data_IF_401182496235
#
_entry.id   IF_401182496235
#
_cell.length_a   1.000
_cell.length_b   1.000
_cell.length_c   1.000
_cell.angle_alpha   90.00
_cell.angle_beta   90.00
_cell.angle_gamma   90.00
#
_symmetry.space_group_name_H-M   'P 1'
#
loop_
_entity.id
_entity.type
_entity.pdbx_description
1 polymer ?
#
# COMPACT_ATOMS: atom_id res chain seq x y z
N UNK A 1 4.77 10.97 -6.90
CA UNK A 1 4.62 9.51 -7.60
C UNK A 1 3.08 9.22 -7.91
N UNK A 2 3.06 8.91 -9.49
CA UNK A 2 2.12 8.63 -10.20
C UNK A 2 0.79 7.63 -9.60
N UNK A 3 0.09 8.14 -8.92
CA UNK A 3 -1.25 6.70 -8.46
C UNK A 3 -2.00 6.14 -9.52
N UNK A 4 -2.10 5.09 -9.63
CA UNK A 4 -3.26 3.94 -10.52
C UNK A 4 -4.79 4.72 -9.98
N UNK A 5 -5.25 5.12 -11.38
CA UNK A 5 -6.57 5.53 -11.12
C UNK A 5 -7.51 4.59 -9.78
N UNK A 6 -7.17 3.17 -10.21
CA UNK A 6 -7.73 1.89 -9.03
C UNK A 6 -7.40 2.46 -7.71
N UNK A 7 -6.09 2.93 -7.17
CA UNK A 7 -5.75 3.15 -5.68
C UNK A 7 -6.08 4.84 -5.38
N UNK A 8 -6.17 5.89 -6.53
CA UNK A 8 -6.78 6.80 -5.86
C UNK A 8 -8.39 7.16 -5.82
N UNK A 9 -8.88 6.36 -6.57
CA UNK A 9 -10.32 6.15 -5.84
C UNK A 9 -10.47 5.16 -4.74
N UNK A 10 -10.05 4.26 -4.37
CA UNK A 10 -9.64 4.19 -2.97
C UNK A 10 -9.76 4.80 -1.86
N UNK A 11 -8.22 5.28 -2.33
CA UNK A 11 -7.65 6.46 -1.37
C UNK A 11 -8.80 7.47 -1.58
N UNK A 12 -9.18 7.90 -2.34
CA UNK A 12 -10.96 8.82 -1.73
C UNK A 12 -11.86 8.40 -1.35
N UNK A 13 -12.52 7.33 -1.35
CA UNK A 13 -13.69 6.57 -0.90
C UNK A 13 -12.80 6.00 0.62
N UNK A 14 -11.72 6.15 0.84
CA UNK A 14 -11.69 5.96 2.21
C UNK A 14 -11.28 7.44 3.10
N UNK A 15 -10.90 8.45 2.42
CA UNK A 15 -11.13 9.55 3.01
C UNK A 15 -12.27 10.20 2.98
N UNK A 16 -13.50 10.15 2.16
CA UNK A 16 -14.86 11.07 2.18
C UNK A 16 -14.56 12.68 1.88
N UNK A 17 -15.35 13.54 2.33
CA UNK A 17 -14.78 14.32 2.67
C UNK A 17 -13.95 14.83 3.65
N UNK A 18 -13.08 14.11 4.28
CA UNK A 18 -12.36 14.65 5.36
C UNK A 18 -11.12 15.05 4.55
N UNK A 19 -10.74 16.25 5.05
CA UNK A 19 -9.31 17.17 4.35
C UNK A 19 -8.75 16.96 5.38
N UNK A 20 -8.54 16.72 6.44
CA UNK A 20 -7.84 16.31 7.59
C UNK A 20 -7.49 14.67 8.09
N UNK A 21 -6.31 14.51 8.79
CA UNK A 21 -6.18 13.42 9.71
C UNK A 21 -5.96 12.08 8.79
N UNK A 22 -6.33 10.93 9.84
CA UNK A 22 -5.28 9.74 8.99
C UNK A 22 -6.41 8.91 7.69
N UNK A 23 -5.83 8.62 6.54
CA UNK A 23 -7.04 8.24 5.18
C UNK A 23 -7.19 6.82 5.84
N UNK A 24 -6.64 5.96 6.33
CA UNK A 24 -6.60 4.55 6.15
C UNK A 24 -7.12 4.42 8.29
N UNK A 25 -8.63 4.28 8.52
CA UNK A 25 -8.91 4.03 9.79
C UNK A 25 -9.11 2.88 9.97
N UNK A 26 -9.26 2.34 11.21
CA UNK A 26 -9.76 0.48 11.80
C UNK A 26 -11.56 1.13 11.80
N UNK A 27 -12.20 -0.31 11.83
CA UNK A 27 -13.76 0.05 12.29
C UNK A 27 -14.31 1.02 13.39
N UNK A 28 -13.49 1.19 13.83
CA UNK A 28 -14.06 2.03 15.67
C UNK A 28 -13.20 3.56 15.19
N UNK A 29 -12.87 3.94 13.58
CA UNK A 29 -12.45 5.40 13.28
C UNK A 29 -11.45 5.93 13.64
N UNK A 30 -10.02 5.01 14.00
CA UNK A 30 -9.10 5.33 14.75
C UNK A 30 -8.24 5.50 13.62
N UNK A 31 -6.79 5.93 13.39
CA UNK A 31 -5.73 5.82 13.24
C UNK A 31 -5.55 4.43 12.65
N UNK A 32 -5.31 3.56 11.59
CA UNK A 32 -4.75 2.35 11.42
C UNK A 32 -3.18 2.57 11.55
N UNK A 33 -3.04 1.70 12.73
CA UNK A 33 -1.25 1.05 12.67
C UNK A 33 -0.82 0.04 12.01
N UNK A 34 0.76 -0.56 12.14
CA UNK A 34 1.19 -1.72 11.60
C UNK A 34 0.69 -2.92 11.80
N UNK A 35 0.61 -3.39 12.79
CA UNK A 35 -0.11 -4.68 13.28
C UNK A 35 -1.37 -4.60 13.00
N UNK A 36 -2.77 -4.04 13.47
CA UNK A 36 -3.49 -3.87 12.75
C UNK A 36 -3.76 -4.02 11.00
N UNK A 37 -2.84 -3.41 10.33
CA UNK A 37 -2.53 -3.63 9.05
C UNK A 37 -2.30 -4.97 8.35
N UNK A 38 -1.03 -5.32 8.75
CA UNK A 38 -0.76 -6.68 8.34
C UNK A 38 -2.12 -8.13 8.98
N UNK A 39 -2.86 -7.94 10.12
CA UNK A 39 -3.56 -8.27 10.76
C UNK A 39 -4.78 -8.97 9.21
N UNK A 40 -5.22 -7.13 8.86
CA UNK A 40 -6.41 -6.68 8.14
C UNK A 40 -6.34 -7.61 6.57
N UNK A 41 -4.34 -7.34 6.25
CA UNK A 41 -3.47 -7.98 4.95
C UNK A 41 -3.83 -9.89 4.89
N UNK A 42 -3.45 -10.69 6.42
CA UNK A 42 -4.08 -11.86 6.11
C UNK A 42 -5.02 -12.33 6.11
N UNK A 43 -6.09 -11.59 6.51
CA UNK A 43 -7.74 -11.64 6.40
C UNK A 43 -8.13 -11.97 5.12
N UNK A 44 -7.17 -10.76 4.43
CA UNK A 44 -8.04 -10.61 2.63
C UNK A 44 -7.16 -11.46 2.32
N UNK A 45 -6.01 -11.49 2.30
CA UNK A 45 -5.00 -12.94 1.66
C UNK A 45 -5.90 -14.17 1.88
N UNK A 46 -6.33 -14.48 3.04
CA UNK A 46 -6.71 -16.06 2.90
C UNK A 46 -8.49 -15.99 2.53
N UNK A 47 -9.08 -14.48 2.44
CA UNK A 47 -10.32 -14.64 1.45
C UNK A 47 -10.18 -14.88 0.39
N UNK A 48 -8.83 -14.46 -0.45
CA UNK A 48 -8.91 -14.55 -1.42
C UNK A 48 -8.50 -15.55 -2.22
N UNK A 49 -8.04 -16.43 -1.40
CA UNK A 49 -6.77 -17.97 -1.61
C UNK A 49 -5.78 -17.38 -2.32
N UNK A 50 -5.35 -16.72 -1.64
CA UNK A 50 -3.83 -16.47 -2.63
C UNK A 50 -2.74 -17.01 -1.63
N UNK A 51 -1.53 -17.44 -2.27
CA UNK A 51 -0.35 -18.11 -1.73
C UNK A 51 -0.05 -17.94 -0.12
N UNK A 52 0.18 -18.92 0.49
CA UNK A 52 1.38 -19.05 1.54
C UNK A 52 2.17 -17.66 1.63
N UNK A 53 2.42 -17.08 2.27
CA UNK A 53 3.79 -15.67 2.81
C UNK A 53 3.18 -14.39 1.69
N UNK A 54 1.89 -14.62 1.42
CA UNK A 54 1.54 -13.00 0.89
C UNK A 54 1.37 -12.31 1.77
N UNK A 55 1.60 -11.36 2.09
CA UNK A 55 1.87 -10.12 3.08
C UNK A 55 2.75 -8.94 2.35
N UNK A 56 2.82 -7.72 3.21
CA UNK A 56 2.73 -6.36 2.82
C UNK A 56 4.09 -6.21 2.25
N UNK A 57 5.33 -6.82 2.18
CA UNK A 57 6.53 -6.68 1.55
C UNK A 57 6.53 -7.46 0.69
N UNK A 58 5.72 -8.92 0.01
CA UNK A 58 6.03 -9.08 -0.98
C UNK A 58 4.74 -8.71 -1.93
N UNK A 59 3.62 -7.96 -1.41
CA UNK A 59 2.47 -7.19 -2.31
C UNK A 59 3.62 -5.83 -3.07
N UNK A 60 4.31 -5.42 -2.08
CA UNK A 60 5.22 -4.64 -2.77
C UNK A 60 6.51 -4.92 -3.87
N UNK A 61 6.84 -6.47 -3.56
CA UNK A 61 8.31 -6.96 -4.68
C UNK A 61 7.08 -6.82 -5.82
N UNK A 62 5.90 -7.46 -6.01
CA UNK A 62 4.85 -7.15 -6.80
C UNK A 62 4.61 -6.52 -7.76
N UNK A 63 4.02 -5.42 -6.94
CA UNK A 63 3.81 -3.85 -7.36
C UNK A 63 5.10 -3.32 -8.33
N UNK A 64 6.32 -3.80 -7.81
CA UNK A 64 7.64 -2.99 -8.45
C UNK A 64 7.87 -3.75 -9.94
N UNK A 65 7.40 -5.12 -9.63
CA UNK A 65 7.69 -6.00 -10.74
C UNK A 65 6.62 -5.80 -11.65
N UNK A 66 5.37 -5.75 -11.45
CA UNK A 66 4.30 -4.94 -12.43
C UNK A 66 4.33 -3.91 -13.17
N UNK A 67 5.16 -2.77 -12.18
CA UNK A 67 5.42 -1.72 -12.78
C UNK A 67 6.50 -1.90 -14.15
N UNK A 68 7.62 -2.21 -13.56
CA UNK A 68 8.53 -2.72 -14.99
C UNK A 68 7.89 -3.48 -15.64
N UNK A 69 7.33 -4.44 -15.60
CA UNK A 69 6.70 -5.18 -16.58
C UNK A 69 5.97 -4.68 -17.72
N UNK A 70 5.13 -3.65 -16.91
CA UNK A 70 4.34 -2.13 -17.64
C UNK A 70 5.47 -1.38 -18.19
N UNK A 71 6.35 -1.82 -18.02
CA UNK A 71 7.20 -0.68 -18.69
C UNK A 71 7.66 0.74 -18.36
N UNK A 72 7.43 0.84 -17.05
CA UNK A 72 7.49 1.94 -16.18
C UNK A 72 9.11 2.40 -16.44
N UNK A 73 9.44 4.04 -16.66
CA UNK A 73 11.27 3.64 -16.46
C UNK A 73 11.59 3.27 -14.99
N UNK A 74 12.98 3.04 -15.29
CA UNK A 74 13.46 2.27 -13.94
C UNK A 74 13.51 3.01 -12.75
N UNK A 75 14.22 4.48 -13.34
CA UNK A 75 13.96 5.41 -11.81
C UNK A 75 12.66 5.48 -11.62
N UNK A 76 11.39 5.29 -12.15
CA UNK A 76 10.15 5.34 -11.52
C UNK A 76 9.94 4.56 -10.68
N UNK A 77 10.26 3.20 -11.17
CA UNK A 77 9.93 2.21 -10.26
C UNK A 77 10.96 2.29 -8.39
N UNK A 78 12.18 2.72 -9.21
CA UNK A 78 13.31 2.92 -7.71
C UNK A 78 12.33 3.74 -6.76
N UNK A 79 11.61 5.04 -7.45
CA UNK A 79 11.21 5.84 -6.53
C UNK A 79 10.26 5.61 -5.76
N UNK A 80 9.62 4.47 -6.46
CA UNK A 80 8.34 4.23 -5.72
C UNK A 80 9.00 3.15 -4.91
N UNK A 81 10.16 2.42 -4.97
CA UNK A 81 10.44 1.39 -4.13
C UNK A 81 11.44 1.77 -3.12
N UNK A 82 11.91 3.40 -3.02
CA UNK A 82 12.24 3.89 -2.13
C UNK A 82 11.75 4.88 -0.68
N UNK A 83 10.31 5.49 -2.16
CA UNK A 83 9.28 6.14 -1.05
C UNK A 83 8.03 4.78 -0.06
N UNK A 84 8.65 3.43 0.18
CA UNK A 84 8.10 2.82 1.18
C UNK A 84 8.80 1.92 2.10
N UNK A 85 10.04 2.19 2.09
CA UNK A 85 10.33 1.75 3.17
C UNK A 85 10.84 2.42 4.05
N UNK A 86 10.06 1.86 5.52
CA UNK A 86 10.45 2.64 6.64
C UNK A 86 11.55 3.04 7.16
N UNK A 87 12.68 2.24 6.45
CA UNK A 87 14.01 3.01 7.14
C UNK A 87 14.64 4.54 6.14
N UNK A 88 13.87 5.23 6.46
CA UNK A 88 14.49 7.04 6.47
C UNK A 88 14.88 7.31 8.19
N UNK A 89 16.20 6.60 8.18
CA UNK A 89 17.41 7.40 9.12
C UNK A 89 17.75 8.17 8.10
N UNK A 90 16.86 9.62 8.47
CA UNK A 90 17.46 11.10 8.11
C UNK A 90 18.82 11.06 9.10
N UNK A 91 20.19 11.15 8.55
CA UNK A 91 21.18 11.65 9.15
C UNK A 91 21.41 12.68 8.32
#
# INVERSE_FOLDING_TARGET
>A
MPLTEPVLRALLAAASDRTTGSVVLTKRGTAQNRRGTYGRCKILVNRAGLPAGTHPHTMRHAAITAALDAGAPLRDAQIFARHSDPRITTR
#
